data_IF_614789333164
#
_entry.id   IF_614789333164
#
_cell.length_a   1.000
_cell.length_b   1.000
_cell.length_c   1.000
_cell.angle_alpha   90.00
_cell.angle_beta   90.00
_cell.angle_gamma   90.00
#
_symmetry.space_group_name_H-M   'P 1'
#
loop_
_entity.id
_entity.type
_entity.pdbx_description
1 polymer ?
#
# COMPACT_ATOMS: atom_id res chain seq x y z
N UNK A 1 -7.70 11.02 10.75
CA UNK A 1 -7.15 10.64 9.29
C UNK A 1 -8.32 11.68 8.00
N UNK A 2 -7.40 12.18 7.27
CA UNK A 2 -7.85 12.77 5.93
C UNK A 2 -8.31 11.78 4.81
N UNK A 3 -9.58 11.00 4.87
CA UNK A 3 -10.23 10.81 3.75
C UNK A 3 -9.90 11.76 2.14
N UNK A 4 -9.54 11.70 1.59
CA UNK A 4 -9.34 11.85 -0.13
C UNK A 4 -10.55 11.98 -0.10
N UNK A 5 -11.77 12.75 0.03
CA UNK A 5 -12.89 12.20 -0.87
C UNK A 5 -12.88 12.74 -2.33
N UNK A 6 -13.61 12.07 -3.08
CA UNK A 6 -13.90 12.62 -4.91
C UNK A 6 -14.25 13.70 -4.19
N UNK A 7 -13.53 14.69 -5.22
CA UNK A 7 -13.79 16.15 -5.65
C UNK A 7 -15.28 16.14 -6.27
N UNK A 8 -16.20 16.12 -5.29
CA UNK A 8 -17.44 16.81 -6.12
C UNK A 8 -17.11 17.66 -7.15
N UNK A 9 -17.37 17.21 -8.54
CA UNK A 9 -16.78 18.50 -9.32
C UNK A 9 -17.88 19.70 -9.10
N UNK A 10 -17.39 20.49 -8.83
CA UNK A 10 -18.32 21.86 -8.72
C UNK A 10 -18.17 22.25 -10.35
N UNK A 11 -18.62 21.90 -11.31
CA UNK A 11 -19.12 22.17 -12.15
C UNK A 11 -19.78 21.80 -13.14
N UNK A 12 -20.54 23.24 -13.68
CA UNK A 12 -21.24 23.30 -14.88
C UNK A 12 -20.68 22.37 -15.89
N UNK A 13 -20.47 21.15 -15.57
CA UNK A 13 -20.21 21.10 -16.63
C UNK A 13 -21.14 19.65 -17.64
N UNK A 14 -21.44 19.17 -18.67
CA UNK A 14 -22.40 18.87 -19.64
C UNK A 14 -22.72 17.53 -19.10
N UNK A 15 -23.62 16.66 -19.83
CA UNK A 15 -23.75 15.07 -19.43
C UNK A 15 -23.40 14.30 -19.74
N UNK A 16 -21.80 14.44 -20.43
CA UNK A 16 -21.09 13.44 -20.72
C UNK A 16 -19.21 13.08 -20.41
N UNK A 17 -19.56 13.67 -19.31
CA UNK A 17 -17.84 13.67 -18.32
C UNK A 17 -18.38 12.72 -17.56
N UNK A 18 -17.20 11.33 -17.50
CA UNK A 18 -17.48 10.47 -16.56
C UNK A 18 -17.01 11.15 -15.00
N UNK A 19 -17.48 10.52 -14.04
CA UNK A 19 -17.02 11.49 -12.94
C UNK A 19 -15.86 10.75 -12.74
N UNK A 20 -14.23 11.91 -12.43
CA UNK A 20 -12.72 11.98 -12.30
C UNK A 20 -12.89 11.55 -10.88
N UNK A 21 -12.50 10.42 -10.27
CA UNK A 21 -12.29 10.22 -9.12
C UNK A 21 -10.80 11.23 -8.26
N UNK A 22 -10.91 11.10 -6.85
CA UNK A 22 -10.00 12.21 -6.37
C UNK A 22 -8.60 11.97 -7.24
N UNK A 23 -8.35 10.50 -6.96
CA UNK A 23 -6.79 10.24 -7.35
C UNK A 23 -6.19 10.88 -8.56
N UNK A 24 -7.10 10.60 -9.69
CA UNK A 24 -7.01 11.03 -10.87
C UNK A 24 -7.09 12.48 -11.04
N UNK A 25 -7.67 13.08 -10.22
CA UNK A 25 -8.17 14.69 -10.15
C UNK A 25 -6.75 15.42 -9.51
N UNK A 26 -5.85 14.47 -8.86
CA UNK A 26 -4.45 15.11 -8.43
C UNK A 26 -3.50 14.81 -8.53
N UNK A 27 -3.80 13.77 -9.70
CA UNK A 27 -2.83 13.42 -10.82
C UNK A 27 -1.86 12.25 -9.89
N UNK A 28 -2.28 11.77 -8.90
CA UNK A 28 -1.83 10.63 -8.00
C UNK A 28 -1.53 9.55 -9.04
N UNK A 29 -0.39 8.49 -9.08
CA UNK A 29 0.12 7.59 -10.08
C UNK A 29 -1.21 6.14 -10.02
N UNK A 30 -0.90 5.21 -10.99
CA UNK A 30 -2.16 4.04 -10.77
C UNK A 30 -0.86 3.34 -10.44
N UNK A 31 -2.04 2.39 -9.34
CA UNK A 31 -1.44 1.59 -8.86
C UNK A 31 -0.33 0.07 -10.23
N UNK A 32 -1.45 0.01 -10.94
CA UNK A 32 -0.76 -1.21 -11.54
C UNK A 32 0.43 -0.37 -12.47
N UNK A 33 1.01 0.82 -12.24
CA UNK A 33 2.39 1.15 -12.76
C UNK A 33 3.28 1.37 -12.02
N UNK A 34 3.14 1.28 -11.01
CA UNK A 34 4.12 0.51 -9.62
C UNK A 34 5.06 -0.70 -9.57
N UNK A 35 3.98 -1.40 -10.26
CA UNK A 35 4.95 -2.79 -10.09
C UNK A 35 5.00 -3.51 -8.91
N UNK A 36 3.96 -3.00 -7.58
CA UNK A 36 3.56 -3.89 -6.53
C UNK A 36 3.21 -5.21 -6.85
N UNK A 37 3.98 -6.18 -6.28
CA UNK A 37 3.44 -7.91 -6.01
C UNK A 37 2.26 -7.55 -5.48
N UNK A 38 1.70 -8.92 -5.77
CA UNK A 38 0.23 -9.46 -5.31
C UNK A 38 0.34 -9.18 -3.83
N UNK A 39 0.75 -9.55 -3.01
CA UNK A 39 0.50 -9.05 -1.53
C UNK A 39 1.03 -7.80 -0.85
N UNK A 40 1.68 -6.84 -1.92
CA UNK A 40 1.43 -5.06 -1.61
C UNK A 40 0.42 -4.66 -1.87
N UNK A 41 -0.31 -5.10 -2.83
CA UNK A 41 -1.91 -4.58 -3.16
C UNK A 41 -3.02 -5.25 -2.33
N UNK A 42 -2.82 -6.23 -1.62
CA UNK A 42 -3.50 -6.32 -0.65
C UNK A 42 -3.11 -5.81 0.50
N UNK A 43 -2.39 -5.84 0.60
CA UNK A 43 -1.48 -5.04 1.85
C UNK A 43 -2.22 -3.74 1.68
N UNK A 44 -1.74 -2.63 0.52
CA UNK A 44 -2.67 -1.57 0.89
C UNK A 44 -3.69 -1.31 0.57
N UNK A 45 -4.81 -2.44 0.25
CA UNK A 45 -6.44 -2.37 0.14
C UNK A 45 -6.96 -2.53 1.84
N UNK A 46 -6.44 -3.78 2.28
CA UNK A 46 -6.56 -3.80 3.52
C UNK A 46 -6.30 -2.62 4.29
N UNK A 47 -4.93 -1.80 4.04
CA UNK A 47 -4.35 -0.87 5.05
C UNK A 47 -5.73 0.54 4.52
N UNK A 48 -6.12 0.38 3.36
CA UNK A 48 -7.37 1.57 3.18
C UNK A 48 -8.97 1.49 4.16
N UNK A 49 -8.81 -0.16 3.79
CA UNK A 49 -9.92 -0.59 5.24
C UNK A 49 -10.20 0.31 5.86
N UNK A 50 -8.88 -0.01 6.66
CA UNK A 50 -8.67 -0.05 8.37
C UNK A 50 -8.50 1.82 8.75
N UNK A 51 -8.07 2.33 7.33
CA UNK A 51 -7.76 3.56 7.64
C UNK A 51 -9.65 4.38 7.60
N UNK A 52 -10.42 3.27 6.83
CA UNK A 52 -11.98 3.66 7.04
C UNK A 52 -12.46 3.24 8.32
N UNK A 53 -11.61 2.20 8.78
CA UNK A 53 -11.81 2.24 10.51
C UNK A 53 -12.13 3.31 11.16
N UNK A 54 -11.36 3.70 10.85
CA UNK A 54 -10.31 4.94 11.95
C UNK A 54 -11.02 6.37 11.70
N UNK A 55 -11.38 6.46 10.24
CA UNK A 55 -12.36 7.30 9.71
C UNK A 55 -14.09 7.95 9.99
N UNK A 56 -14.25 6.63 9.90
CA UNK A 56 -15.79 6.09 10.37
C UNK A 56 -15.90 6.30 11.69
N UNK A 57 -15.33 5.20 12.46
CA UNK A 57 -15.54 4.78 13.37
C UNK A 57 -16.65 3.10 13.12
N UNK A 58 -16.82 2.89 11.88
CA UNK A 58 -17.30 1.45 11.70
C UNK A 58 -17.01 0.09 11.80
N UNK A 59 -17.59 -0.61 12.89
CA UNK A 59 -17.18 -1.93 12.42
C UNK A 59 -17.37 -2.77 11.39
N UNK A 60 -18.10 -2.47 9.89
CA UNK A 60 -18.41 -2.75 9.04
C UNK A 60 -17.15 -2.91 8.42
N UNK A 61 -15.87 -1.57 7.86
CA UNK A 61 -15.00 -1.28 7.36
C UNK A 61 -13.79 -2.37 7.91
N UNK A 62 -13.87 -3.09 9.38
CA UNK A 62 -13.36 -3.91 9.85
C UNK A 62 -13.31 -5.33 9.14
N UNK A 63 -14.88 -6.07 9.08
CA UNK A 63 -15.54 -7.20 8.51
C UNK A 63 -15.04 -7.22 6.92
N UNK A 64 -14.89 -6.26 6.14
CA UNK A 64 -14.89 -6.08 4.73
C UNK A 64 -13.37 -5.99 4.53
N UNK A 65 -12.53 -5.65 5.98
CA UNK A 65 -11.14 -5.62 5.30
C UNK A 65 -10.79 -7.45 5.82
N UNK A 66 -11.44 -7.84 6.72
CA UNK A 66 -10.96 -9.51 6.82
C UNK A 66 -11.65 -10.60 5.86
N UNK A 67 -12.68 -9.91 5.36
CA UNK A 67 -13.25 -10.94 4.10
C UNK A 67 -12.39 -10.59 2.92
N UNK A 68 -11.98 -9.27 2.40
CA UNK A 68 -11.02 -9.34 1.56
C UNK A 68 -9.73 -10.22 1.74
N UNK A 69 -9.00 -9.86 2.99
CA UNK A 69 -8.16 -10.42 2.84
C UNK A 69 -8.30 -12.09 2.70
N UNK A 70 -9.06 -12.63 3.35
CA UNK A 70 -9.44 -14.17 3.74
C UNK A 70 -9.76 -14.74 1.96
N UNK A 71 -10.49 -13.88 1.06
CA UNK A 71 -10.06 -14.31 -0.20
C UNK A 71 -9.21 -14.26 -0.89
N UNK A 72 -8.32 -13.58 -0.48
CA UNK A 72 -7.21 -13.31 -0.88
C UNK A 72 -5.74 -14.59 -0.23
N UNK A 73 -5.72 -14.46 1.05
CA UNK A 73 -4.79 -15.42 1.69
C UNK A 73 -5.05 -16.75 2.29
N UNK A 74 -6.35 -16.58 2.17
CA UNK A 74 -7.13 -17.49 3.53
C UNK A 74 -6.99 -17.43 4.65
N UNK A 75 -8.33 -18.51 5.30
CA UNK A 75 -8.94 -18.14 6.55
C UNK A 75 -7.98 -17.98 7.71
N UNK A 76 -6.73 -18.06 7.24
CA UNK A 76 -5.40 -18.62 8.49
C UNK A 76 -5.28 -17.06 8.64
N UNK A 77 -4.29 -16.80 7.18
CA UNK A 77 -3.02 -15.32 7.44
C UNK A 77 -3.73 -14.42 7.10
N UNK A 78 -5.62 -14.46 6.30
CA UNK A 78 -5.65 -12.98 5.81
C UNK A 78 -6.23 -12.74 7.26
N UNK A 79 -7.03 -12.82 8.29
CA UNK A 79 -7.36 -11.77 9.49
C UNK A 79 -6.09 -11.46 10.42
N UNK A 80 -4.67 -12.68 10.34
CA UNK A 80 -3.26 -12.14 10.36
C UNK A 80 -3.35 -10.58 9.75
N UNK A 81 -2.53 -10.58 8.50
CA UNK A 81 -2.62 -9.89 7.98
C UNK A 81 -3.38 -8.36 8.42
N UNK A 82 -4.44 -8.38 8.43
CA UNK A 82 -5.46 -7.21 8.77
C UNK A 82 -5.06 -6.89 10.74
N UNK A 83 -4.99 -7.64 11.30
CA UNK A 83 -3.95 -7.54 12.42
C UNK A 83 -2.87 -6.65 12.72
N UNK A 84 -1.99 -6.77 11.69
CA UNK A 84 -0.90 -6.50 11.23
C UNK A 84 -0.63 -5.43 10.54
N UNK A 85 -1.49 -5.33 9.92
CA UNK A 85 -1.84 -3.63 9.28
C UNK A 85 -2.63 -2.49 10.51
N UNK A 86 -3.67 -3.10 11.48
CA UNK A 86 -3.91 -2.50 12.22
C UNK A 86 -2.84 -1.85 13.47
N UNK A 87 -2.11 -3.37 13.94
CA UNK A 87 -1.26 -2.70 14.69
C UNK A 87 0.01 -1.45 13.84
N UNK A 88 0.09 -1.74 12.79
CA UNK A 88 1.18 -0.43 12.09
C UNK A 88 0.09 0.78 12.11
N UNK A 89 -1.00 0.74 11.72
CA UNK A 89 -1.75 1.70 11.74
C UNK A 89 -2.01 2.76 13.39
N UNK A 90 -1.89 1.92 14.31
CA UNK A 90 -2.18 2.12 15.45
C UNK A 90 -0.94 3.35 16.01
N UNK A 91 0.18 2.33 15.60
CA UNK A 91 1.60 2.85 16.01
C UNK A 91 2.05 4.07 15.50
N UNK A 92 1.69 4.17 14.06
CA UNK A 92 1.64 5.57 13.16
C UNK A 92 0.35 6.33 14.18
N UNK A 93 -0.80 6.62 14.10
CA UNK A 93 -1.39 7.17 14.63
C UNK A 93 -0.78 7.88 16.05
N UNK A 94 -0.39 6.58 17.23
CA UNK A 94 -0.10 6.82 18.42
C UNK A 94 1.51 8.22 18.13
N UNK A 95 2.22 8.04 17.01
CA UNK A 95 3.41 8.79 16.41
C UNK A 95 3.60 10.21 15.69
N UNK A 96 2.36 9.95 14.76
CA UNK A 96 2.47 11.00 13.73
C UNK A 96 1.51 11.58 14.34
N UNK A 97 1.99 13.09 14.67
CA UNK A 97 1.36 14.11 14.74
C UNK A 97 -0.01 14.78 13.85
N UNK A 98 0.15 14.88 12.49
CA UNK A 98 -0.42 15.34 11.56
C UNK A 98 -1.53 13.76 11.08
N UNK A 99 -2.81 14.36 10.30
CA UNK A 99 -3.40 13.38 9.86
C UNK A 99 -2.93 12.47 8.54
N UNK A 100 -3.22 11.74 8.20
CA UNK A 100 -2.68 10.39 7.23
C UNK A 100 -3.52 10.48 6.12
N UNK A 101 -3.57 10.62 4.74
CA UNK A 101 -4.04 10.75 3.43
C UNK A 101 -4.33 9.21 2.86
N UNK A 102 -5.87 9.36 2.81
CA UNK A 102 -5.79 7.85 1.87
C UNK A 102 -6.54 7.79 0.91
N UNK A 103 -6.76 7.33 0.11
CA UNK A 103 -8.36 6.72 -0.64
C UNK A 103 -9.14 5.93 -0.33
N UNK A 104 -10.42 5.99 -0.63
CA UNK A 104 -11.07 4.63 -1.10
C UNK A 104 -10.52 3.11 -1.31
N UNK A 105 -11.33 2.57 -0.77
CA UNK A 105 -11.21 0.71 -0.88
C UNK A 105 -11.37 0.98 -2.89
N UNK A 106 -10.57 0.63 -3.35
CA UNK A 106 -11.12 0.08 -4.81
C UNK A 106 -10.63 1.36 -5.30
N UNK A 107 -10.14 2.00 -5.32
CA UNK A 107 -9.59 3.75 -6.32
C UNK A 107 -8.03 3.41 -6.80
N UNK A 108 -7.60 3.02 -7.83
CA UNK A 108 -6.58 2.34 -8.37
C UNK A 108 -5.79 3.42 -8.70
N UNK A 109 -5.87 4.60 -8.06
CA UNK A 109 -4.55 5.54 -7.74
C UNK A 109 -3.90 5.13 -6.20
N UNK A 110 -3.06 5.59 -6.80
CA UNK A 110 -2.04 5.62 -4.87
C UNK A 110 -1.60 6.70 -4.35
N UNK A 111 -2.05 7.31 -2.59
CA UNK A 111 -1.99 8.83 -2.85
C UNK A 111 -0.49 8.66 -2.18
N UNK A 112 0.31 10.05 -2.10
CA UNK A 112 1.83 10.02 -1.36
C UNK A 112 2.39 9.12 -0.16
N UNK A 113 1.15 8.97 0.96
CA UNK A 113 1.26 8.54 2.24
C UNK A 113 0.96 7.15 2.20
N UNK A 114 0.27 6.61 1.22
CA UNK A 114 0.06 5.20 1.21
C UNK A 114 1.60 4.51 0.09
N UNK A 115 1.77 5.59 -0.96
CA UNK A 115 3.42 5.39 -1.15
C UNK A 115 4.49 5.10 -0.18
N UNK A 116 4.44 5.64 0.40
CA UNK A 116 5.05 6.17 1.76
C UNK A 116 5.07 4.94 2.47
N UNK A 117 4.14 4.01 2.63
CA UNK A 117 4.15 2.81 3.71
C UNK A 117 4.33 1.98 3.43
N UNK A 118 3.93 1.47 1.63
CA UNK A 118 4.26 0.51 0.65
C UNK A 118 5.76 0.69 0.72
N UNK A 119 6.34 1.64 0.41
CA UNK A 119 7.68 1.95 0.39
C UNK A 119 8.56 1.41 1.40
N UNK A 120 8.24 1.98 2.52
CA UNK A 120 8.68 1.66 3.74
C UNK A 120 8.87 0.25 3.97
N UNK A 121 7.77 -0.84 3.62
CA UNK A 121 7.81 -2.20 3.51
C UNK A 121 8.41 -2.76 2.83
N UNK A 122 8.60 -2.71 1.41
CA UNK A 122 9.54 -2.43 0.38
C UNK A 122 10.94 -2.84 0.89
N UNK A 123 11.52 -1.39 1.54
CA UNK A 123 12.68 -0.98 2.00
C UNK A 123 12.85 -2.62 3.22
N UNK A 124 11.90 -2.51 3.90
CA UNK A 124 12.40 -3.39 5.08
C UNK A 124 12.48 -4.57 4.46
N UNK A 125 11.57 -5.21 3.69
CA UNK A 125 11.27 -6.53 2.87
C UNK A 125 13.00 -6.80 2.00
N UNK A 126 13.71 -5.77 1.56
CA UNK A 126 15.01 -6.01 1.02
C UNK A 126 16.10 -5.59 1.62
N UNK A 127 16.04 -5.39 2.97
CA UNK A 127 17.18 -4.87 3.76
C UNK A 127 17.58 -3.80 3.56
N UNK A 128 16.83 -2.56 2.60
CA UNK A 128 17.70 -1.46 2.44
C UNK A 128 17.30 -0.49 3.29
N UNK A 129 18.33 -0.41 4.48
CA UNK A 129 18.32 0.59 5.70
C UNK A 129 18.48 2.03 5.62
N UNK A 130 18.86 2.53 4.11
CA UNK A 130 18.34 3.69 3.87
C UNK A 130 17.35 4.52 3.42
N UNK A 131 16.75 3.15 2.85
CA UNK A 131 15.28 3.59 1.85
C UNK A 131 14.16 3.30 3.35
N UNK A 132 14.50 2.28 3.88
CA UNK A 132 13.65 2.52 5.46
C UNK A 132 13.48 3.35 6.34
N UNK A 133 14.81 3.96 6.82
CA UNK A 133 15.00 5.40 7.59
C UNK A 133 14.08 6.27 7.32
N UNK A 134 14.44 6.79 6.18
CA UNK A 134 13.77 7.99 4.74
C UNK A 134 12.74 7.58 5.23
N UNK A 135 11.88 6.35 4.86
CA UNK A 135 9.91 6.47 4.94
C UNK A 135 9.71 5.96 6.58
N UNK A 136 10.29 6.02 7.13
CA UNK A 136 10.26 5.99 8.71
C UNK A 136 9.94 7.71 8.93
N UNK A 137 11.15 8.29 8.30
CA UNK A 137 10.86 9.92 8.41
C UNK A 137 9.83 10.80 7.84
N UNK A 138 9.45 10.43 6.54
CA UNK A 138 8.92 10.61 5.80
C UNK A 138 7.54 10.35 6.25
N UNK A 139 7.16 9.27 6.89
CA UNK A 139 5.87 8.79 7.16
C UNK A 139 5.21 8.96 8.93
N UNK A 140 6.22 9.58 9.18
CA UNK A 140 6.15 10.35 10.44
C UNK A 140 6.16 11.88 10.74
N UNK A 141 6.32 12.26 9.41
CA UNK A 141 6.20 13.74 9.19
C UNK A 141 7.85 14.24 10.04
N UNK A 142 8.80 13.85 9.71
CA UNK A 142 9.95 14.22 10.43
C UNK A 142 10.04 13.89 11.97
N UNK A 143 9.23 12.80 12.80
CA UNK A 143 9.20 12.52 13.82
C UNK A 143 9.91 11.46 14.25
N UNK A 144 10.22 11.22 15.11
CA UNK A 144 11.26 9.59 15.59
C UNK A 144 10.24 8.62 15.65
N UNK A 145 10.76 7.65 15.05
CA UNK A 145 9.85 5.80 15.44
C UNK A 145 10.00 5.43 16.60
N UNK A 146 9.16 5.11 17.39
CA UNK A 146 9.58 4.30 18.43
C UNK A 146 9.86 2.78 18.06
N UNK A 147 10.19 2.05 19.10
CA UNK A 147 9.98 0.24 18.95
C UNK A 147 8.95 0.21 18.44
N UNK A 148 7.64 0.64 18.49
CA UNK A 148 6.07 0.36 18.49
C UNK A 148 6.18 0.33 16.97
N UNK A 149 6.46 1.27 15.91
CA UNK A 149 6.12 1.16 14.81
C UNK A 149 7.36 0.30 13.77
N UNK A 150 8.26 0.24 14.53
CA UNK A 150 9.40 -0.44 14.01
C UNK A 150 9.15 -2.19 13.92
N UNK A 151 8.85 -2.70 15.19
CA UNK A 151 7.80 -3.81 15.55
C UNK A 151 7.16 -4.09 14.36
N UNK A 152 5.73 -3.22 14.24
CA UNK A 152 4.61 -3.26 13.98
C UNK A 152 5.49 -3.36 12.19
N UNK A 153 6.05 -2.58 11.85
CA UNK A 153 6.40 -2.76 9.90
C UNK A 153 7.48 -4.05 10.08
N UNK A 154 8.10 -4.77 10.70
CA UNK A 154 8.51 -5.71 11.07
C UNK A 154 7.83 -7.10 10.73
N UNK A 155 6.83 -7.01 11.68
CA UNK A 155 6.23 -7.88 11.82
C UNK A 155 5.21 -8.30 10.76
N UNK A 156 4.63 -7.19 9.96
CA UNK A 156 4.03 -7.04 9.04
C UNK A 156 4.96 -7.51 7.64
N UNK A 157 6.01 -7.14 7.46
CA UNK A 157 6.95 -7.72 6.70
C UNK A 157 7.52 -8.97 6.92
N UNK A 158 7.07 -9.81 7.77
CA UNK A 158 7.48 -11.33 8.01
C UNK A 158 6.26 -11.64 7.91
N UNK A 159 4.66 -11.45 7.92
CA UNK A 159 3.69 -11.64 7.04
C UNK A 159 3.66 -11.44 5.31
N UNK A 160 4.07 -10.51 4.80
CA UNK A 160 4.53 -10.87 3.47
C UNK A 160 5.46 -11.85 3.01
N UNK A 161 6.67 -11.59 3.43
CA UNK A 161 7.63 -12.43 3.06
C UNK A 161 6.97 -14.17 2.90
N UNK A 162 6.17 -14.50 3.63
CA UNK A 162 5.80 -15.93 3.67
C UNK A 162 4.51 -15.71 2.13
N UNK A 163 4.17 -14.75 1.91
CA UNK A 163 3.00 -15.02 0.58
C UNK A 163 4.27 -14.10 -0.93
N UNK A 164 4.98 -13.79 -0.69
CA UNK A 164 6.08 -13.48 -1.15
C UNK A 164 6.64 -14.87 -1.78
N UNK A 165 5.78 -14.72 -3.57
CA UNK A 165 6.27 -15.99 -4.64
C UNK A 165 7.51 -15.19 -4.88
N UNK A 166 8.60 -16.56 -4.91
CA UNK A 166 10.08 -16.17 -5.37
C UNK A 166 9.39 -15.62 -7.29
N UNK A 167 9.79 -14.69 -7.44
CA UNK A 167 9.44 -14.28 -8.88
C UNK A 167 10.19 -15.16 -9.60
N UNK A 168 10.20 -15.80 -10.49
CA UNK A 168 11.46 -16.24 -11.34
C UNK A 168 12.03 -15.11 -11.90
N UNK A 169 13.36 -15.33 -11.54
CA UNK A 169 14.30 -14.61 -11.80
C UNK A 169 14.28 -13.91 -13.33
N UNK A 170 14.05 -12.96 -13.97
CA UNK A 170 14.26 -12.36 -15.13
C UNK A 170 15.24 -12.10 -15.81
N UNK A 171 16.19 -13.12 -14.98
CA UNK A 171 17.11 -13.01 -15.31
C UNK A 171 17.81 -13.96 -17.00
N UNK A 172 16.68 -14.53 -17.20
CA UNK A 172 16.85 -15.70 -18.25
C UNK A 172 16.26 -15.01 -19.81
N UNK A 173 15.55 -13.84 -19.86
CA UNK A 173 14.42 -13.60 -21.09
C UNK A 173 15.68 -12.67 -21.73
N UNK A 174 16.74 -11.98 -20.84
CA UNK A 174 17.35 -10.58 -21.36
C UNK A 174 18.68 -11.86 -21.84
N UNK A 175 18.96 -12.93 -21.13
CA UNK A 175 20.05 -13.77 -22.13
C UNK A 175 19.64 -14.50 -22.96
N UNK A 176 18.58 -15.14 -23.36
CA UNK A 176 18.40 -15.88 -24.44
C UNK A 176 18.23 -14.93 -25.57
N UNK A 177 17.82 -13.56 -25.74
CA UNK A 177 17.71 -12.34 -26.74
C UNK A 177 19.19 -11.95 -26.77
N UNK A 178 20.44 -11.59 -26.06
CA UNK A 178 21.61 -11.38 -26.54
C UNK A 178 22.36 -12.88 -27.04
N UNK A 179 22.15 -13.81 -26.87
CA UNK A 179 22.97 -14.84 -27.33
C UNK A 179 22.43 -15.05 -29.05
N UNK A 180 21.00 -14.67 -29.56
CA UNK A 180 20.50 -14.96 -30.22
C UNK A 180 20.98 -13.93 -31.15
N UNK A 181 21.17 -12.69 -31.27
CA UNK A 181 21.41 -11.56 -32.05
C UNK A 181 23.47 -11.57 -31.93
N UNK A 182 24.11 -12.62 -31.68
CA UNK A 182 25.43 -12.85 -31.57
C UNK A 182 25.86 -13.85 -32.42
N UNK A 183 24.70 -14.58 -33.31
CA UNK A 183 24.82 -15.81 -34.11
C UNK A 183 24.26 -15.47 -35.13
N UNK A 184 23.70 -14.61 -35.57
CA UNK A 184 22.72 -14.12 -37.25
C UNK A 184 23.90 -13.19 -37.85
N UNK A 185 24.49 -13.21 -38.76
CA UNK A 185 24.98 -12.42 -39.52
C UNK A 185 24.64 -11.15 -39.99
#
# INVERSE_FOLDING_TARGET
MLKIKNLEATSSAGPDEEPMCAGQALGFPLQSELGFTSIENVTLDVFRCICDVYATASAQCWEVAIRFAEEHLGAVDGPLLVARVTALMRALRFERGTGFSYLSVGCRHVSPDELTVTGLLKAARTGDRLAFEKGIALLLNNGQATERTRLAVRCLVDTQMQHSVPQPEQTAEFESQTVQALYLH
#
